data_IF_287894540242
#
_entry.id   IF_287894540242
#
_cell.length_a   1.000
_cell.length_b   1.000
_cell.length_c   1.000
_cell.angle_alpha   90.00
_cell.angle_beta   90.00
_cell.angle_gamma   90.00
#
_symmetry.space_group_name_H-M   'P 1'
#
loop_
_entity.id
_entity.type
_entity.pdbx_description
1 polymer ?
#
# COMPACT_ATOMS: atom_id res chain seq x y z
N UNK A 1 -24.30 -36.84 -2.60
CA UNK A 1 -25.37 -37.68 -3.27
C UNK A 1 -26.81 -37.46 -3.36
N UNK A 2 -27.22 -36.77 -2.28
CA UNK A 2 -29.00 -36.08 -1.96
C UNK A 2 -29.00 -34.95 -2.70
N UNK A 3 -28.17 -34.15 -3.05
CA UNK A 3 -28.12 -32.83 -3.93
C UNK A 3 -28.34 -32.92 -5.19
N UNK A 4 -27.84 -33.62 -5.88
CA UNK A 4 -27.50 -34.41 -7.50
C UNK A 4 -29.15 -35.34 -7.82
N UNK A 5 -29.74 -35.70 -6.75
CA UNK A 5 -30.56 -35.91 -7.24
C UNK A 5 -32.27 -34.96 -6.95
N UNK A 6 -31.97 -33.73 -6.15
CA UNK A 6 -32.98 -32.53 -6.53
C UNK A 6 -32.77 -31.79 -7.43
N UNK A 7 -31.14 -31.95 -7.96
CA UNK A 7 -31.50 -30.91 -9.22
C UNK A 7 -31.76 -31.31 -10.42
N UNK A 8 -31.27 -32.78 -10.66
CA UNK A 8 -32.02 -33.35 -11.95
C UNK A 8 -33.83 -33.95 -12.08
N UNK A 9 -34.25 -33.01 -13.29
CA UNK A 9 -35.79 -32.42 -13.11
C UNK A 9 -36.46 -34.29 -13.77
N UNK A 10 -37.89 -34.43 -13.71
CA UNK A 10 -38.32 -35.94 -14.12
C UNK A 10 -37.74 -35.74 -15.97
N UNK A 11 -38.22 -34.67 -16.54
CA UNK A 11 -38.07 -34.82 -17.74
C UNK A 11 -36.37 -35.03 -18.25
N UNK A 12 -35.39 -34.51 -17.56
CA UNK A 12 -34.03 -35.29 -17.88
C UNK A 12 -33.63 -36.39 -17.65
N UNK A 13 -34.50 -37.13 -16.50
CA UNK A 13 -34.57 -38.71 -16.41
C UNK A 13 -35.22 -39.26 -17.24
N UNK A 14 -36.25 -38.66 -17.83
CA UNK A 14 -37.29 -39.57 -19.15
C UNK A 14 -36.27 -39.36 -20.31
N UNK A 15 -35.75 -38.24 -20.86
CA UNK A 15 -34.83 -38.09 -22.04
C UNK A 15 -33.76 -38.82 -21.75
N UNK A 16 -32.72 -39.51 -20.55
CA UNK A 16 -32.03 -40.00 -20.42
C UNK A 16 -32.05 -41.42 -20.61
N UNK A 17 -33.66 -42.02 -19.88
CA UNK A 17 -33.96 -43.77 -20.32
C UNK A 17 -34.25 -43.63 -21.83
N UNK A 18 -34.92 -42.89 -22.19
CA UNK A 18 -34.92 -42.66 -23.80
C UNK A 18 -33.88 -43.26 -25.20
N UNK A 19 -32.80 -42.16 -24.33
CA UNK A 19 -31.38 -42.33 -25.33
C UNK A 19 -31.19 -43.86 -24.75
N UNK A 20 -31.11 -44.17 -24.07
CA UNK A 20 -30.36 -45.45 -23.12
C UNK A 20 -31.22 -46.09 -24.20
N UNK A 21 -31.95 -46.16 -23.99
CA UNK A 21 -33.24 -47.79 -24.30
C UNK A 21 -32.38 -47.75 -26.21
N UNK A 22 -33.27 -46.39 -26.69
CA UNK A 22 -32.68 -46.63 -28.27
C UNK A 22 -30.86 -46.82 -28.34
N UNK A 23 -29.92 -46.52 -27.61
CA UNK A 23 -28.74 -46.78 -27.47
C UNK A 23 -28.48 -48.37 -27.68
N UNK A 24 -29.00 -48.72 -26.65
CA UNK A 24 -29.08 -50.52 -26.10
C UNK A 24 -29.52 -51.09 -27.71
N UNK A 25 -30.41 -50.53 -28.67
CA UNK A 25 -31.17 -50.74 -29.17
C UNK A 25 -30.28 -51.06 -31.08
N UNK A 26 -29.49 -50.08 -30.78
CA UNK A 26 -28.09 -49.54 -31.84
C UNK A 26 -27.20 -50.10 -32.03
N UNK A 27 -26.75 -50.63 -30.32
CA UNK A 27 -25.56 -50.58 -29.99
C UNK A 27 -24.46 -49.59 -30.53
N UNK A 28 -23.20 -50.42 -30.63
CA UNK A 28 -21.77 -49.72 -31.87
C UNK A 28 -21.49 -48.03 -30.28
N UNK A 29 -21.52 -47.34 -31.73
CA UNK A 29 -21.27 -45.85 -31.64
C UNK A 29 -22.25 -45.17 -30.72
N UNK A 30 -23.64 -45.93 -30.33
CA UNK A 30 -24.33 -45.03 -29.64
C UNK A 30 -24.33 -45.79 -28.29
N UNK A 31 -23.34 -47.01 -27.70
CA UNK A 31 -23.18 -46.83 -26.14
C UNK A 31 -22.10 -46.20 -26.18
N UNK A 32 -21.43 -44.95 -26.67
CA UNK A 32 -20.45 -43.45 -26.79
C UNK A 32 -21.30 -42.99 -25.54
N UNK A 33 -22.95 -42.97 -24.54
CA UNK A 33 -23.03 -42.29 -24.12
C UNK A 33 -22.99 -42.71 -22.24
N UNK A 34 -22.10 -43.96 -22.37
CA UNK A 34 -21.92 -44.15 -21.00
C UNK A 34 -20.38 -44.11 -21.03
N UNK A 35 -19.81 -43.66 -22.29
CA UNK A 35 -18.23 -42.94 -22.27
C UNK A 35 -18.54 -41.11 -21.54
N UNK A 36 -17.06 -41.09 -20.75
CA UNK A 36 -17.39 -39.91 -19.88
C UNK A 36 -16.05 -39.27 -20.63
N UNK A 37 -16.62 -38.76 -21.44
CA UNK A 37 -16.05 -37.69 -21.97
C UNK A 37 -15.02 -36.79 -21.00
N UNK A 38 -13.81 -36.71 -20.42
CA UNK A 38 -13.60 -35.88 -19.78
C UNK A 38 -12.69 -34.85 -20.74
N UNK A 39 -13.53 -33.66 -20.53
CA UNK A 39 -12.42 -32.63 -21.05
C UNK A 39 -10.70 -32.53 -20.52
N UNK A 40 -10.23 -32.59 -20.92
CA UNK A 40 -8.94 -32.65 -20.87
C UNK A 40 -8.47 -31.43 -20.17
N UNK A 41 -8.59 -31.24 -18.39
CA UNK A 41 -7.57 -30.50 -17.96
C UNK A 41 -6.60 -29.33 -18.80
N UNK A 42 -6.77 -28.35 -18.84
CA UNK A 42 -5.43 -27.45 -19.08
C UNK A 42 -4.31 -27.79 -18.76
N UNK A 43 -3.41 -27.80 -19.93
CA UNK A 43 -2.02 -28.06 -19.30
C UNK A 43 -1.21 -26.68 -18.64
N UNK A 44 -0.50 -27.01 -17.60
CA UNK A 44 0.45 -25.96 -16.94
C UNK A 44 0.90 -24.46 -18.06
N UNK A 45 0.82 -25.37 -19.95
CA UNK A 45 1.48 -24.19 -20.84
C UNK A 45 -0.02 -23.60 -21.13
N UNK A 46 -0.92 -24.48 -21.26
CA UNK A 46 -2.27 -24.12 -21.86
C UNK A 46 -2.66 -22.55 -20.80
N UNK A 47 -2.33 -22.91 -19.79
CA UNK A 47 -3.03 -21.72 -18.43
C UNK A 47 -1.85 -20.36 -18.55
N UNK A 48 -0.30 -20.50 -18.77
CA UNK A 48 0.63 -19.32 -19.38
C UNK A 48 0.15 -19.13 -20.78
N UNK A 49 -0.05 -19.72 -21.65
CA UNK A 49 -0.42 -19.16 -22.70
C UNK A 49 -1.28 -18.19 -22.42
N UNK A 50 -2.70 -18.65 -21.96
CA UNK A 50 -4.19 -18.12 -21.86
C UNK A 50 -3.50 -16.67 -20.52
N UNK A 51 -2.57 -17.04 -20.12
CA UNK A 51 -2.19 -15.38 -18.99
C UNK A 51 -1.43 -14.37 -19.99
N UNK A 52 -0.26 -14.97 -20.74
CA UNK A 52 0.84 -14.08 -21.28
C UNK A 52 -0.44 -13.07 -22.69
N UNK A 53 -1.78 -14.21 -23.19
CA UNK A 53 -2.34 -13.54 -24.60
C UNK A 53 -3.34 -13.24 -23.87
N UNK A 54 -3.58 -13.12 -22.87
CA UNK A 54 -4.86 -11.51 -22.39
C UNK A 54 -3.48 -10.51 -22.53
N UNK A 55 -3.97 -9.77 -23.36
CA UNK A 55 -3.41 -8.04 -23.57
C UNK A 55 -3.48 -7.77 -21.79
N UNK A 56 -2.66 -7.78 -21.13
CA UNK A 56 -2.50 -7.08 -19.97
C UNK A 56 -3.43 -5.37 -20.46
N UNK A 57 -4.25 -5.72 -19.70
CA UNK A 57 -5.40 -4.25 -19.39
C UNK A 57 -4.33 -3.45 -19.64
N UNK A 58 -3.92 -2.16 -20.17
CA UNK A 58 -3.31 -1.09 -19.82
C UNK A 58 -4.10 -0.76 -17.99
N UNK A 59 -3.98 -1.62 -17.30
CA UNK A 59 -3.60 -0.95 -15.89
C UNK A 59 -2.27 -0.32 -15.43
N UNK A 60 -2.24 0.76 -16.11
CA UNK A 60 -1.27 1.97 -15.32
C UNK A 60 -1.79 1.64 -13.86
N UNK A 61 -0.13 1.03 -13.33
CA UNK A 61 -0.32 0.49 -12.32
C UNK A 61 -0.78 1.50 -10.95
N UNK A 62 -1.95 0.51 -10.70
CA UNK A 62 -3.41 0.84 -10.19
C UNK A 62 -3.72 -0.08 -8.86
N UNK A 63 -3.12 -0.08 -7.61
CA UNK A 63 -3.22 -1.11 -6.92
C UNK A 63 -1.79 -0.63 -5.54
N UNK A 64 -1.96 -1.91 -4.63
CA UNK A 64 -0.80 -1.60 -3.61
C UNK A 64 0.51 -1.69 -3.91
N UNK A 65 1.06 -2.41 -4.96
CA UNK A 65 2.18 -2.44 -5.10
C UNK A 65 2.55 -1.29 -6.06
N UNK A 66 2.01 -0.73 -6.80
CA UNK A 66 2.68 0.61 -7.34
C UNK A 66 2.24 1.61 -6.34
N UNK A 67 1.09 1.92 -5.29
CA UNK A 67 1.52 2.71 -4.07
C UNK A 67 2.53 2.47 -3.27
N UNK A 68 3.30 1.34 -3.21
CA UNK A 68 4.25 0.67 -2.27
C UNK A 68 5.54 1.83 -2.79
N UNK A 69 6.19 1.23 -4.54
CA UNK A 69 6.71 2.12 -5.53
C UNK A 69 6.44 3.33 -5.50
N UNK A 70 5.49 3.95 -5.17
CA UNK A 70 5.90 5.50 -5.39
C UNK A 70 5.91 6.06 -4.15
N UNK A 71 5.82 5.08 -3.02
CA UNK A 71 6.34 5.73 -1.73
C UNK A 71 7.81 5.05 -1.54
N UNK A 72 8.30 4.33 -2.20
CA UNK A 72 9.40 3.90 -2.05
C UNK A 72 10.65 5.44 -2.82
N UNK A 73 9.88 5.95 -4.09
CA UNK A 73 10.50 6.83 -5.34
C UNK A 73 10.14 7.86 -4.13
N UNK A 74 9.35 8.14 -3.38
CA UNK A 74 9.79 9.43 -2.47
C UNK A 74 10.82 9.81 -1.35
N UNK A 75 10.22 8.16 -0.58
CA UNK A 75 12.02 8.20 -0.08
C UNK A 75 13.19 8.51 -0.25
N UNK A 76 13.48 7.62 -2.03
CA UNK A 76 14.80 8.59 -2.53
C UNK A 76 14.98 9.89 -2.75
N UNK A 77 13.65 10.81 -2.90
CA UNK A 77 13.65 11.95 -3.17
C UNK A 77 14.17 12.51 -2.26
N UNK A 78 13.45 12.45 -0.94
CA UNK A 78 13.66 12.69 -0.03
C UNK A 78 15.05 12.42 0.37
N UNK A 79 16.19 11.39 0.18
CA UNK A 79 17.31 10.46 0.46
C UNK A 79 18.57 11.96 -0.38
N UNK A 80 17.69 12.28 -1.85
CA UNK A 80 18.04 13.32 -2.40
C UNK A 80 18.72 14.84 -2.08
N UNK A 81 17.52 15.04 -1.73
CA UNK A 81 17.04 16.71 -1.14
C UNK A 81 17.84 16.49 0.06
N UNK A 82 18.26 15.81 0.93
CA UNK A 82 18.59 15.63 2.33
C UNK A 82 20.37 15.26 1.87
N UNK A 83 20.84 14.80 0.69
CA UNK A 83 22.11 14.98 0.67
C UNK A 83 22.53 16.22 -0.01
N UNK A 84 21.41 16.63 -0.99
CA UNK A 84 21.66 18.14 -1.65
C UNK A 84 22.42 19.22 -0.16
N UNK A 85 21.06 19.28 0.41
CA UNK A 85 21.41 20.25 1.59
C UNK A 85 23.05 19.84 2.59
N UNK A 86 22.74 18.44 3.05
CA UNK A 86 24.51 18.29 3.77
C UNK A 86 25.51 18.56 2.71
N UNK A 87 25.58 19.02 1.66
CA UNK A 87 26.26 18.97 0.82
C UNK A 87 26.47 20.38 0.10
N UNK A 88 25.85 21.31 0.90
CA UNK A 88 25.64 22.49 0.46
C UNK A 88 26.78 23.48 1.43
N UNK A 89 27.39 24.25 0.73
CA UNK A 89 28.41 25.14 1.60
C UNK A 89 27.68 26.50 1.87
N UNK A 90 28.46 27.15 3.48
CA UNK A 90 28.03 28.34 3.97
C UNK A 90 28.06 29.07 3.08
N UNK A 91 28.61 29.21 2.28
CA UNK A 91 28.83 30.43 1.09
C UNK A 91 27.55 29.73 -0.07
N UNK A 92 26.96 29.14 -0.13
CA UNK A 92 26.54 28.34 -1.01
C UNK A 92 25.68 29.31 -2.39
N UNK A 93 26.45 29.80 -3.73
CA UNK A 93 25.72 30.42 -4.97
C UNK A 93 24.39 30.07 -4.89
N UNK A 94 23.95 31.47 -5.76
CA UNK A 94 22.34 31.11 -6.06
C UNK A 94 22.09 30.01 -7.12
N UNK A 95 23.13 29.38 -8.21
CA UNK A 95 22.48 28.13 -8.60
C UNK A 95 22.84 27.00 -7.50
N UNK A 96 23.92 26.92 -6.30
CA UNK A 96 23.50 25.46 -5.98
C UNK A 96 22.00 25.60 -4.77
N UNK A 97 21.86 26.83 -4.41
CA UNK A 97 20.60 26.80 -3.99
C UNK A 97 19.22 26.49 -4.78
N UNK A 98 19.45 26.93 -6.35
CA UNK A 98 18.55 26.61 -7.13
C UNK A 98 18.68 25.41 -7.25
N UNK A 99 19.33 24.58 -7.63
CA UNK A 99 19.56 22.94 -7.30
C UNK A 99 18.96 22.10 -6.20
N UNK A 100 18.96 22.94 -5.11
CA UNK A 100 18.47 22.31 -3.40
C UNK A 100 16.75 22.77 -3.62
N UNK A 101 16.53 24.12 -4.57
CA UNK A 101 15.32 24.02 -4.36
C UNK A 101 14.53 23.41 -5.63
N UNK A 102 14.97 23.06 -6.66
CA UNK A 102 14.11 22.49 -7.50
C UNK A 102 14.15 21.06 -7.14
N UNK A 103 15.22 20.18 -6.62
CA UNK A 103 15.08 18.83 -5.61
C UNK A 103 14.12 18.85 -4.91
N UNK A 104 13.55 19.85 -4.12
CA UNK A 104 12.62 19.84 -3.19
C UNK A 104 11.61 20.17 -3.80
N UNK A 105 10.81 20.89 -5.08
CA UNK A 105 9.59 21.06 -5.98
C UNK A 105 9.44 19.76 -6.69
N UNK A 106 10.62 19.18 -6.74
CA UNK A 106 10.59 17.61 -7.45
C UNK A 106 9.86 16.29 -6.64
N UNK A 107 10.13 17.00 -4.91
CA UNK A 107 9.91 16.09 -4.05
C UNK A 107 8.46 16.47 -3.70
N UNK A 108 8.48 17.60 -3.53
CA UNK A 108 6.68 18.21 -3.46
C UNK A 108 5.83 17.94 -4.28
N UNK A 109 6.20 18.07 -5.40
CA UNK A 109 5.41 17.29 -6.84
C UNK A 109 4.94 15.64 -6.61
N UNK A 110 6.05 14.82 -6.14
CA UNK A 110 5.62 13.47 -5.69
C UNK A 110 4.70 12.94 -4.71
N UNK A 111 4.86 13.81 -3.55
CA UNK A 111 4.24 13.59 -2.44
C UNK A 111 2.80 14.14 -2.87
N UNK A 112 2.74 15.27 -3.35
CA UNK A 112 1.22 15.76 -4.19
C UNK A 112 0.43 14.86 -4.51
N UNK A 113 1.00 14.08 -5.87
CA UNK A 113 0.77 13.29 -6.69
C UNK A 113 0.14 11.92 -5.81
N UNK A 114 0.99 11.41 -5.13
CA UNK A 114 0.52 10.42 -3.76
C UNK A 114 -0.36 10.32 -3.29
N UNK A 115 -0.91 11.61 -2.48
CA UNK A 115 -1.34 12.41 -1.59
C UNK A 115 -3.02 12.11 -2.81
N UNK A 116 -2.69 12.61 -3.70
CA UNK A 116 -4.04 12.92 -4.66
C UNK A 116 -4.45 11.18 -5.14
N UNK A 117 -4.19 10.57 -5.21
CA UNK A 117 -3.88 9.11 -5.46
C UNK A 117 -4.30 7.94 -4.57
N UNK A 118 -4.31 8.51 -2.96
CA UNK A 118 -4.63 8.35 -1.95
C UNK A 118 -6.18 8.46 -1.81
N UNK A 119 -6.40 9.61 -1.87
CA UNK A 119 -7.46 10.14 -1.59
C UNK A 119 -8.66 9.74 -2.64
N UNK A 120 -8.44 9.82 -4.26
CA UNK A 120 -8.93 8.82 -5.22
C UNK A 120 -9.38 7.75 -4.82
N UNK A 121 -8.00 6.96 -4.55
CA UNK A 121 -8.77 5.31 -3.90
C UNK A 121 -9.53 5.33 -2.76
N UNK A 122 -9.32 6.46 -2.02
CA UNK A 122 -10.33 6.14 -0.71
C UNK A 122 -11.61 6.91 -0.47
N UNK A 123 -11.80 7.21 -2.08
CA UNK A 123 -13.05 8.05 -1.95
C UNK A 123 -14.85 7.10 -1.96
N UNK A 124 -15.11 7.25 -1.62
CA UNK A 124 -16.28 5.98 -1.15
C UNK A 124 -16.34 4.93 -0.34
N UNK A 125 -14.83 5.11 0.31
CA UNK A 125 -14.59 4.03 1.25
C UNK A 125 -15.13 5.12 2.34
N UNK A 126 -16.24 4.71 3.28
CA UNK A 126 -16.31 4.54 4.64
C UNK A 126 -15.76 3.27 5.71
N UNK A 127 -14.17 3.76 5.61
CA UNK A 127 -13.55 3.37 6.54
C UNK A 127 -13.80 2.71 8.17
N UNK A 128 -14.38 4.25 8.00
CA UNK A 128 -15.16 4.07 9.98
C UNK A 128 -16.25 3.18 10.46
N UNK A 129 -17.05 3.61 9.11
CA UNK A 129 -18.08 2.18 9.84
C UNK A 129 -18.18 0.67 10.01
N UNK A 130 -17.11 0.38 9.76
CA UNK A 130 -16.81 -0.79 10.68
C UNK A 130 -15.38 -0.86 11.41
N UNK A 131 -14.73 0.04 11.46
CA UNK A 131 -14.03 0.34 12.89
C UNK A 131 -14.84 1.03 14.27
N UNK A 132 -14.86 -0.16 15.05
CA UNK A 132 -15.30 -0.36 16.41
C UNK A 132 -13.95 0.27 16.93
N UNK A 133 -14.28 1.56 17.71
CA UNK A 133 -12.95 2.13 18.51
C UNK A 133 -12.61 0.97 19.96
N UNK A 134 -11.37 0.63 19.57
CA UNK A 134 -10.67 -0.25 20.43
C UNK A 134 -10.59 0.50 21.89
N UNK A 135 -11.45 0.18 23.26
CA UNK A 135 -11.90 0.65 24.38
C UNK A 135 -10.28 0.82 25.06
N UNK A 136 -9.79 2.06 25.57
CA UNK A 136 -8.81 2.45 26.01
C UNK A 136 -8.41 1.30 26.68
N UNK A 137 -6.90 0.78 26.35
CA UNK A 137 -6.20 0.01 27.11
C UNK A 137 -5.51 0.54 28.16
N UNK A 138 -6.24 0.62 29.49
CA UNK A 138 -5.31 1.03 30.42
C UNK A 138 -4.09 0.27 31.26
N UNK A 139 -4.12 -0.65 30.37
CA UNK A 139 -2.67 -1.36 30.91
C UNK A 139 -1.60 -1.12 30.85
N UNK A 140 -0.99 -0.09 31.84
CA UNK A 140 0.56 0.57 31.93
C UNK A 140 0.99 -0.28 32.47
N UNK A 141 1.33 -1.75 32.27
CA UNK A 141 2.16 -2.80 32.78
C UNK A 141 3.79 -2.96 31.83
N UNK A 142 2.82 -2.41 30.20
CA UNK A 142 4.21 -2.29 29.18
C UNK A 142 5.12 -1.19 29.20
N UNK A 143 5.31 -0.13 29.75
CA UNK A 143 6.15 0.86 29.52
C UNK A 143 7.24 -0.02 30.94
N UNK A 144 8.84 -0.16 29.84
CA UNK A 144 9.64 -0.29 30.04
C UNK A 144 10.51 0.66 31.21
N UNK A 145 10.35 0.40 32.52
CA UNK A 145 11.03 1.30 33.66
C UNK A 145 12.45 1.74 33.20
N UNK A 146 12.01 2.99 32.04
CA UNK A 146 13.10 3.67 32.21
C UNK A 146 13.69 4.51 33.56
N UNK A 147 14.72 4.20 34.45
CA UNK A 147 15.13 4.14 35.64
C UNK A 147 16.46 5.21 34.93
N UNK A 148 16.48 6.30 34.68
CA UNK A 148 17.27 7.13 34.49
C UNK A 148 17.70 8.24 35.88
N UNK A 149 18.19 7.58 36.45
CA UNK A 149 18.02 8.87 37.86
C UNK A 149 18.88 9.85 37.44
N UNK A 150 18.33 11.02 37.52
CA UNK A 150 18.76 12.51 37.74
C UNK A 150 18.63 12.58 39.40
N UNK A 151 19.93 13.14 39.47
CA UNK A 151 19.68 13.60 41.29
C UNK A 151 19.35 14.94 40.98
N UNK A 152 18.52 15.47 41.63
CA UNK A 152 18.26 17.24 41.54
C UNK A 152 19.51 18.22 42.19
N UNK A 153 20.11 18.66 41.59
CA UNK A 153 21.36 19.90 41.57
C UNK A 153 20.47 20.41 42.23
N UNK A 154 19.99 20.93 43.79
CA UNK A 154 20.09 21.77 44.41
C UNK A 154 20.93 23.07 44.31
N UNK A 155 20.70 24.32 44.27
CA UNK A 155 21.18 25.41 43.21
C UNK A 155 20.19 26.48 43.16
N UNK A 156 19.81 27.29 44.27
CA UNK A 156 19.64 28.68 44.53
C UNK A 156 19.00 29.70 43.56
N UNK A 157 18.38 30.34 43.39
CA UNK A 157 17.58 31.61 42.93
C UNK A 157 18.87 32.90 42.71
N UNK A 158 18.63 33.28 42.17
CA UNK A 158 19.64 34.95 41.61
C UNK A 158 18.74 35.51 40.48
N UNK A 159 18.09 36.70 40.71
CA UNK A 159 17.92 37.63 39.80
C UNK A 159 18.76 38.31 39.49
N UNK A 160 18.80 38.17 38.08
CA UNK A 160 19.81 39.06 37.85
C UNK A 160 19.15 39.89 36.60
N UNK A 161 18.56 40.96 36.63
CA UNK A 161 18.12 42.23 35.83
C UNK A 161 19.60 42.66 35.20
N UNK A 162 19.53 42.56 33.64
CA UNK A 162 20.61 43.02 33.10
C UNK A 162 20.31 42.82 31.31
N UNK A 163 20.25 43.58 30.32
CA UNK A 163 19.84 44.51 30.01
C UNK A 163 19.72 44.39 28.46
N UNK A 164 18.63 44.87 27.90
CA UNK A 164 18.48 45.18 26.25
C UNK A 164 19.88 45.39 25.14
N UNK A 165 20.19 44.45 25.06
CA UNK A 165 21.26 44.69 23.56
C UNK A 165 20.46 44.38 22.91
N UNK A 166 20.29 45.20 21.80
CA UNK A 166 19.43 45.35 20.23
C UNK A 166 20.56 44.88 19.48
N UNK A 167 20.84 44.05 18.70
CA UNK A 167 21.96 43.12 17.95
C UNK A 167 21.30 41.65 17.74
N UNK A 168 20.93 42.26 16.10
CA UNK A 168 20.75 41.20 14.91
C UNK A 168 19.91 40.02 15.24
N UNK A 169 18.72 40.49 14.12
CA UNK A 169 17.95 38.79 13.82
C UNK A 169 19.23 37.90 13.35
N UNK A 170 19.66 37.27 14.30
CA UNK A 170 20.24 35.77 14.00
C UNK A 170 19.06 34.79 13.55
N UNK A 171 18.98 34.72 11.81
CA UNK A 171 18.07 33.73 11.68
C UNK A 171 18.38 32.09 12.51
N UNK A 172 17.84 31.67 13.13
CA UNK A 172 17.73 30.91 13.93
C UNK A 172 18.10 29.32 12.90
N UNK A 173 19.30 29.02 12.68
CA UNK A 173 19.56 27.76 11.82
C UNK A 173 19.17 26.98 12.16
N UNK A 174 17.76 26.44 12.25
CA UNK A 174 17.68 25.44 12.33
C UNK A 174 18.53 24.06 11.76
N UNK A 175 18.55 23.07 12.93
CA UNK A 175 19.67 22.13 12.48
C UNK A 175 19.12 21.03 11.62
N UNK A 176 19.44 20.81 10.54
CA UNK A 176 18.73 19.62 9.53
C UNK A 176 18.48 18.36 10.11
N UNK A 177 18.42 18.25 11.73
CA UNK A 177 18.29 17.21 11.79
C UNK A 177 16.80 17.41 12.64
N UNK A 178 16.71 18.52 12.77
CA UNK A 178 14.90 19.48 13.33
C UNK A 178 14.54 19.16 12.04
N UNK A 179 14.68 19.71 10.55
CA UNK A 179 13.54 19.50 9.70
C UNK A 179 12.78 18.07 9.99
N UNK A 180 11.96 17.70 10.42
CA UNK A 180 10.71 16.87 11.09
C UNK A 180 9.75 17.31 9.66
N UNK A 181 10.04 16.33 8.58
CA UNK A 181 9.11 16.51 7.59
C UNK A 181 8.07 15.11 7.53
N UNK A 182 7.41 15.26 8.58
CA UNK A 182 6.45 14.04 9.51
C UNK A 182 5.72 14.16 8.05
N UNK A 183 5.10 13.36 7.44
CA UNK A 183 3.85 12.92 6.34
C UNK A 183 2.90 12.93 7.91
N UNK A 184 1.91 13.83 7.15
CA UNK A 184 0.69 13.56 8.02
C UNK A 184 -0.11 11.94 8.36
#
# INVERSE_FOLDING_TARGET
>A
YMELMRSISEDQIRKWSDKELQALRLRGKHLDIYTTKSEKAPSMADIQLSLMSTPSAEHGHSGSISWLTAGISIEDAQNLVREAVCQLPTDATATQKADVMAKQLALQSKVQKHQDEADSSMDGLDILEHCTPLEPIDYIGFLPSHYYGIEPLDGEDQDQEDEYIEGEDIEEVVPPEDVCIWMP
#
